data_IF_467172723464
#
_entry.id   IF_467172723464
#
_cell.length_a   1.000
_cell.length_b   1.000
_cell.length_c   1.000
_cell.angle_alpha   90.00
_cell.angle_beta   90.00
_cell.angle_gamma   90.00
#
_symmetry.space_group_name_H-M   'P 1'
#
loop_
_entity.id
_entity.type
_entity.pdbx_description
1 polymer ?
#
# COMPACT_ATOMS: atom_id res chain seq x y z
N UNK A 1 -45.77 -20.98 -16.68
CA UNK A 1 -44.88 -19.81 -16.49
C UNK A 1 -43.80 -20.20 -16.53
N UNK A 2 -42.32 -20.03 -17.43
CA UNK A 2 -41.29 -20.15 -17.54
C UNK A 2 -40.41 -18.96 -16.78
N UNK A 3 -40.07 -19.01 -15.63
CA UNK A 3 -39.35 -18.03 -14.64
C UNK A 3 -37.93 -17.80 -15.46
N UNK A 4 -37.52 -16.65 -16.31
CA UNK A 4 -36.24 -16.81 -17.03
C UNK A 4 -35.71 -16.33 -15.89
N UNK A 5 -34.40 -16.79 -15.07
CA UNK A 5 -33.06 -16.16 -14.62
C UNK A 5 -33.00 -15.19 -15.09
N UNK A 6 -33.15 -13.78 -14.81
CA UNK A 6 -32.27 -12.44 -14.97
C UNK A 6 -30.56 -12.82 -14.44
N UNK A 7 -30.06 -13.02 -15.38
CA UNK A 7 -28.29 -13.18 -15.17
C UNK A 7 -27.83 -12.10 -15.31
N UNK A 8 -27.98 -11.35 -14.03
CA UNK A 8 -27.45 -10.28 -13.28
C UNK A 8 -25.97 -10.36 -13.39
N UNK A 9 -25.36 -10.02 -14.41
CA UNK A 9 -23.11 -10.45 -14.77
C UNK A 9 -23.50 -8.33 -14.94
N UNK A 10 -23.85 -8.31 -13.86
CA UNK A 10 -22.89 -6.59 -13.33
C UNK A 10 -21.19 -7.07 -13.41
N UNK A 11 -21.04 -7.01 -14.38
CA UNK A 11 -19.20 -6.59 -14.66
C UNK A 11 -19.32 -5.13 -14.31
N UNK A 12 -19.61 -4.64 -13.02
CA UNK A 12 -18.87 -3.26 -13.13
C UNK A 12 -17.64 -2.93 -13.41
N UNK A 13 -17.40 -2.74 -14.79
CA UNK A 13 -16.47 -1.86 -14.90
C UNK A 13 -16.32 -0.31 -14.16
N UNK A 14 -15.80 -0.46 -12.79
CA UNK A 14 -15.29 0.06 -12.13
C UNK A 14 -14.38 1.19 -12.79
N UNK A 15 -14.55 2.16 -13.08
CA UNK A 15 -13.56 3.06 -13.55
C UNK A 15 -12.33 3.38 -12.43
N UNK A 16 -11.47 2.67 -13.10
CA UNK A 16 -9.91 2.60 -12.30
C UNK A 16 -9.74 4.57 -12.65
N UNK A 17 -9.94 5.58 -11.66
CA UNK A 17 -9.53 6.66 -11.59
C UNK A 17 -8.13 6.44 -11.59
N UNK A 18 -6.98 7.32 -12.66
CA UNK A 18 -5.52 7.14 -12.39
C UNK A 18 -5.42 8.39 -12.33
N UNK A 19 -4.67 8.96 -11.60
CA UNK A 19 -3.73 10.28 -10.81
C UNK A 19 -4.13 10.60 -10.39
N UNK A 20 -3.75 11.83 -10.34
CA UNK A 20 -3.76 13.18 -9.02
C UNK A 20 -5.72 13.48 -8.49
N UNK A 21 -5.99 13.62 -7.34
CA UNK A 21 -6.62 13.95 -6.91
C UNK A 21 -6.39 14.89 -5.59
N UNK A 22 -6.94 16.35 -5.76
CA UNK A 22 -7.11 16.94 -4.44
C UNK A 22 -8.38 16.99 -3.66
N UNK A 23 -7.81 16.82 -2.38
CA UNK A 23 -8.86 16.76 -1.86
C UNK A 23 -8.62 17.80 -0.13
N UNK A 24 -9.47 17.75 0.36
CA UNK A 24 -9.67 18.42 2.09
C UNK A 24 -10.95 19.66 1.92
N UNK A 25 -10.80 20.22 2.55
CA UNK A 25 -12.27 21.36 2.78
C UNK A 25 -11.48 22.35 2.98
N UNK A 26 -10.39 22.69 2.77
CA UNK A 26 -9.56 24.02 2.32
C UNK A 26 -9.47 24.02 1.05
N UNK A 27 -9.54 25.59 0.62
CA UNK A 27 -8.94 25.96 -1.14
C UNK A 27 -7.50 25.53 -1.10
N UNK A 28 -6.17 25.57 -2.14
CA UNK A 28 -5.02 25.74 -1.85
C UNK A 28 -4.40 27.23 -2.02
N UNK A 29 -3.67 27.49 -1.34
CA UNK A 29 -2.77 28.99 -1.24
C UNK A 29 -2.27 28.84 -2.70
N UNK A 30 -1.67 29.99 -2.95
CA UNK A 30 -0.80 29.91 -4.23
C UNK A 30 0.56 29.06 -4.18
N UNK A 31 0.80 29.45 -2.91
CA UNK A 31 1.96 28.65 -2.71
C UNK A 31 1.86 27.20 -2.56
N UNK A 32 0.88 26.90 -1.81
CA UNK A 32 0.38 24.75 -1.45
C UNK A 32 0.14 24.77 -3.44
N UNK A 33 -0.49 25.61 -4.03
CA UNK A 33 -0.61 25.19 -5.69
C UNK A 33 0.45 24.83 -6.32
N UNK A 34 2.07 25.82 -6.04
CA UNK A 34 3.32 25.52 -6.97
C UNK A 34 3.75 23.93 -5.71
N UNK A 35 3.27 23.93 -5.13
CA UNK A 35 3.86 23.15 -4.68
C UNK A 35 3.31 21.65 -4.73
N UNK A 36 1.89 21.44 -5.08
CA UNK A 36 1.76 20.41 -5.48
C UNK A 36 1.65 20.06 -7.49
N UNK A 37 1.98 21.40 -8.34
CA UNK A 37 1.93 21.42 -9.42
C UNK A 37 3.71 20.38 -9.25
N UNK A 38 4.35 20.97 -8.62
CA UNK A 38 6.14 20.61 -8.57
C UNK A 38 5.86 19.03 -8.34
N UNK A 39 5.23 18.36 -7.13
CA UNK A 39 4.84 17.25 -6.93
C UNK A 39 4.65 16.05 -7.87
N UNK A 40 3.18 17.14 -8.61
CA UNK A 40 2.76 16.32 -9.91
C UNK A 40 3.81 16.15 -11.20
N UNK A 41 4.45 17.12 -11.12
CA UNK A 41 5.41 16.48 -12.19
C UNK A 41 6.53 16.11 -12.09
N UNK A 42 7.12 15.61 -10.47
CA UNK A 42 8.53 14.70 -10.15
C UNK A 42 7.20 13.67 -10.54
N UNK A 43 6.10 13.28 -9.78
CA UNK A 43 5.56 12.19 -10.14
C UNK A 43 5.38 11.83 -11.32
N UNK A 44 4.87 12.32 -12.36
CA UNK A 44 4.88 12.14 -13.86
C UNK A 44 4.24 10.50 -14.24
N UNK A 45 4.98 9.58 -15.01
CA UNK A 45 4.42 8.15 -14.80
C UNK A 45 4.16 7.39 -13.85
N UNK A 46 4.56 7.80 -12.93
CA UNK A 46 3.94 7.01 -11.61
C UNK A 46 2.62 7.34 -11.22
N UNK A 47 2.05 8.45 -11.58
CA UNK A 47 0.64 8.96 -11.52
C UNK A 47 -0.37 8.76 -12.52
N UNK A 48 0.31 8.51 -13.44
CA UNK A 48 -0.59 7.48 -14.56
C UNK A 48 -0.73 5.90 -14.23
N UNK A 49 -0.02 5.35 -12.95
CA UNK A 49 -0.20 3.88 -12.76
C UNK A 49 -1.07 3.99 -11.36
N UNK A 50 -0.55 4.72 -10.97
CA UNK A 50 -1.16 4.88 -9.03
C UNK A 50 -1.77 6.23 -8.85
N UNK A 51 -3.07 6.02 -8.28
CA UNK A 51 -4.26 7.21 -7.62
C UNK A 51 -3.18 8.29 -6.54
N UNK A 52 -3.14 9.45 -6.41
CA UNK A 52 -2.71 10.21 -5.55
C UNK A 52 -3.34 11.07 -5.17
N UNK A 53 -3.67 11.43 -3.97
CA UNK A 53 -4.11 12.55 -2.60
C UNK A 53 -3.60 13.49 -2.23
N UNK A 54 -3.59 14.48 -3.06
CA UNK A 54 -2.99 15.81 -2.21
C UNK A 54 -4.06 16.19 -1.72
N UNK A 55 -3.71 16.81 -0.24
CA UNK A 55 -4.18 17.88 0.47
C UNK A 55 -4.04 18.94 1.09
N UNK A 56 -4.74 20.04 1.21
CA UNK A 56 -3.90 21.33 1.65
C UNK A 56 -4.41 21.32 3.12
N UNK A 57 -3.25 21.26 3.75
CA UNK A 57 -2.85 21.47 5.88
C UNK A 57 -2.58 23.21 5.70
N UNK A 58 -3.04 23.44 7.47
CA UNK A 58 -2.66 24.92 7.54
C UNK A 58 -0.71 24.61 7.37
N UNK A 59 -0.46 26.16 7.31
CA UNK A 59 0.99 26.53 7.03
C UNK A 59 1.42 26.45 5.61
N UNK A 60 0.74 26.22 4.93
CA UNK A 60 1.25 26.31 3.37
C UNK A 60 1.80 24.94 3.23
N UNK A 61 1.48 23.89 4.14
CA UNK A 61 2.00 22.56 3.95
C UNK A 61 0.80 21.64 2.84
N UNK A 62 1.52 21.23 2.53
CA UNK A 62 0.71 19.89 1.46
C UNK A 62 0.90 18.77 2.04
N UNK A 63 0.35 18.04 2.00
CA UNK A 63 0.12 16.33 2.32
C UNK A 63 -0.21 15.46 1.12
N UNK A 64 0.87 14.29 0.79
CA UNK A 64 0.74 13.88 -0.02
C UNK A 64 0.57 12.34 0.21
N UNK A 65 -0.30 11.45 -0.52
CA UNK A 65 -1.01 9.70 -0.06
C UNK A 65 -0.86 9.45 -1.53
N UNK A 66 -0.82 8.08 -1.67
CA UNK A 66 -1.05 6.85 -2.29
C UNK A 66 -2.43 6.50 -1.77
N UNK A 67 -3.08 6.93 -2.70
CA UNK A 67 -4.67 6.05 -2.29
C UNK A 67 -5.20 5.02 -3.46
N UNK A 68 -5.85 4.18 -2.84
CA UNK A 68 -6.70 3.15 -3.61
C UNK A 68 -8.04 3.16 -3.96
N UNK A 69 -8.67 2.93 -5.02
CA UNK A 69 -10.26 2.63 -4.84
C UNK A 69 -10.67 3.63 -5.05
N UNK A 70 -10.47 4.97 -5.87
CA UNK A 70 -10.84 6.06 -5.77
C UNK A 70 -12.11 6.19 -6.58
N UNK A 71 -12.94 6.45 -6.08
CA UNK A 71 -14.34 6.22 -6.79
C UNK A 71 -15.30 8.06 -6.48
N UNK A 72 -15.91 8.45 -7.58
CA UNK A 72 -16.79 9.66 -7.57
C UNK A 72 -18.07 9.45 -7.28
N UNK A 73 -18.46 9.63 -6.21
CA UNK A 73 -20.12 9.02 -5.54
C UNK A 73 -20.67 10.36 -5.36
N UNK A 74 -21.65 10.52 -5.69
CA UNK A 74 -22.89 11.63 -5.83
C UNK A 74 -23.28 11.97 -7.06
N UNK A 75 -24.14 13.24 -7.42
CA UNK A 75 -25.00 13.37 -8.78
C UNK A 75 -24.61 15.15 -8.83
N UNK A 76 -24.56 15.70 -9.85
CA UNK A 76 -24.59 16.87 -10.32
C UNK A 76 -23.58 17.56 -9.25
N UNK A 77 -23.93 18.84 -8.39
CA UNK A 77 -22.57 19.85 -7.22
C UNK A 77 -22.19 19.56 -6.65
N UNK A 78 -23.23 17.59 -6.02
CA UNK A 78 -22.53 17.16 -5.04
C UNK A 78 -21.65 15.59 -5.15
N UNK A 79 -20.90 16.13 -5.65
CA UNK A 79 -19.73 15.00 -6.46
C UNK A 79 -18.92 14.95 -5.13
N UNK A 80 -18.46 13.90 -4.14
CA UNK A 80 -17.86 13.43 -2.99
C UNK A 80 -16.72 12.16 -3.80
N UNK A 81 -15.33 12.85 -3.75
CA UNK A 81 -14.14 11.48 -4.06
C UNK A 81 -14.20 10.36 -2.42
N UNK A 82 -14.26 9.52 -2.57
CA UNK A 82 -14.23 8.51 -1.50
C UNK A 82 -12.75 7.56 -2.03
N UNK A 83 -12.15 7.20 -1.53
CA UNK A 83 -10.97 6.26 -1.34
C UNK A 83 -10.59 5.41 -0.14
N UNK A 84 -10.06 4.42 -0.78
CA UNK A 84 -9.22 3.56 0.43
C UNK A 84 -7.95 4.08 0.58
N UNK A 85 -7.32 4.40 1.84
CA UNK A 85 -6.29 5.24 2.51
C UNK A 85 -4.52 4.00 2.00
N UNK A 86 -3.76 4.66 1.23
CA UNK A 86 -2.96 3.24 0.86
C UNK A 86 -2.07 4.10 1.53
N UNK A 87 -0.45 4.65 0.70
CA UNK A 87 0.75 5.01 1.54
C UNK A 87 0.68 6.15 1.98
N UNK A 88 0.85 6.52 3.01
CA UNK A 88 1.36 8.04 3.47
C UNK A 88 2.39 8.63 2.72
N UNK A 89 3.07 9.48 2.30
CA UNK A 89 4.63 9.82 1.60
C UNK A 89 4.93 10.95 2.62
N UNK A 90 4.19 11.32 2.61
CA UNK A 90 5.09 13.26 3.55
C UNK A 90 4.36 13.73 3.15
N UNK A 91 4.75 15.58 3.99
CA UNK A 91 4.43 16.29 4.10
C UNK A 91 5.37 17.23 3.79
N UNK A 92 5.41 18.39 2.50
CA UNK A 92 6.17 19.24 1.70
C UNK A 92 5.69 20.61 1.52
N UNK A 93 6.20 21.73 1.58
CA UNK A 93 6.18 22.98 1.16
C UNK A 93 7.15 23.44 0.62
N UNK A 94 7.22 24.56 0.07
CA UNK A 94 8.28 25.47 -0.70
C UNK A 94 9.66 25.15 -0.32
N UNK A 95 10.52 24.86 1.22
CA UNK A 95 11.61 24.71 1.76
C UNK A 95 12.04 23.22 1.43
N UNK A 96 10.89 22.70 1.82
CA UNK A 96 10.68 20.94 1.83
C UNK A 96 10.24 20.13 0.69
N UNK A 97 11.01 20.79 -0.54
CA UNK A 97 10.00 19.97 -1.88
C UNK A 97 10.22 18.20 -1.65
N UNK A 98 8.80 18.16 -2.86
CA UNK A 98 8.75 16.39 -2.95
C UNK A 98 9.66 16.16 -3.48
N UNK A 99 10.51 14.69 -2.93
CA UNK A 99 11.75 14.46 -4.09
C UNK A 99 10.91 12.55 -4.14
N UNK A 100 11.03 12.24 -5.43
CA UNK A 100 10.61 10.93 -5.78
C UNK A 100 10.97 9.53 -5.37
N UNK A 101 12.41 9.81 -4.28
CA UNK A 101 12.84 8.84 -3.20
C UNK A 101 11.96 8.76 -2.22
N UNK A 102 11.06 10.01 -1.45
CA UNK A 102 10.75 9.35 -0.61
C UNK A 102 9.79 8.83 -1.04
N UNK A 103 8.50 8.82 -2.50
CA UNK A 103 7.50 7.66 -2.40
C UNK A 103 8.27 6.73 -2.83
N UNK A 104 9.54 6.02 -3.51
CA UNK A 104 9.99 4.82 -3.34
C UNK A 104 10.18 4.49 -1.75
N UNK A 105 10.92 5.34 -0.99
CA UNK A 105 10.55 5.04 0.13
C UNK A 105 9.82 4.44 1.16
N UNK A 106 8.85 5.33 1.00
CA UNK A 106 7.37 5.15 1.57
C UNK A 106 6.76 3.39 1.29
N UNK A 107 6.99 3.61 -0.42
CA UNK A 107 6.76 2.25 -0.38
C UNK A 107 7.23 1.09 0.13
N UNK A 108 8.52 1.18 -0.20
CA UNK A 108 9.79 0.28 0.62
C UNK A 108 9.11 -0.33 1.89
N UNK A 109 8.90 0.47 2.44
CA UNK A 109 8.64 0.51 4.03
C UNK A 109 7.58 0.01 4.53
N UNK A 110 6.61 0.70 3.58
CA UNK A 110 5.52 -0.15 3.79
C UNK A 110 5.41 -1.77 3.19
N UNK A 111 6.31 -1.88 2.15
CA UNK A 111 6.14 -3.39 1.68
C UNK A 111 6.78 -4.47 2.87
N UNK A 112 7.87 -3.56 3.78
CA UNK A 112 8.60 -4.41 5.11
C UNK A 112 7.44 -4.62 6.37
N UNK A 113 6.82 -3.59 6.45
CA UNK A 113 5.47 -4.32 7.47
C UNK A 113 4.40 -4.99 7.35
N UNK A 114 4.36 -5.23 5.83
CA UNK A 114 3.46 -6.03 5.29
C UNK A 114 4.01 -7.64 5.71
N UNK A 115 5.29 -7.89 5.17
CA UNK A 115 6.03 -9.08 5.08
C UNK A 115 6.28 -9.14 6.60
N UNK A 116 6.49 -8.39 7.64
CA UNK A 116 7.01 -8.56 9.02
C UNK A 116 5.26 -9.47 9.84
N UNK A 117 4.23 -8.71 9.30
CA UNK A 117 2.62 -8.76 9.95
C UNK A 117 2.36 -10.29 9.04
N UNK A 118 2.47 -10.53 7.67
CA UNK A 118 2.13 -12.14 7.14
C UNK A 118 3.06 -12.96 7.40
N UNK A 119 4.23 -12.80 8.13
CA UNK A 119 5.53 -13.65 8.93
C UNK A 119 4.51 -13.75 10.54
N UNK A 120 4.27 -13.26 11.31
CA UNK A 120 3.42 -13.03 11.99
C UNK A 120 2.64 -13.86 12.37
N UNK A 121 1.42 -13.77 11.03
CA UNK A 121 0.39 -14.14 11.10
C UNK A 121 0.53 -16.29 10.61
N UNK A 122 1.24 -16.51 9.91
CA UNK A 122 2.54 -17.70 9.60
C UNK A 122 2.45 -18.38 11.15
N UNK A 123 3.25 -17.42 11.61
CA UNK A 123 3.79 -17.65 13.13
C UNK A 123 2.29 -18.40 14.03
N UNK A 124 0.72 -17.74 13.93
CA UNK A 124 0.15 -17.45 14.43
C UNK A 124 -0.40 -18.80 13.86
N UNK A 125 -0.85 -19.07 12.75
CA UNK A 125 -1.27 -20.02 12.34
C UNK A 125 -0.88 -21.41 12.41
N UNK A 126 0.58 -21.52 12.60
CA UNK A 126 1.61 -22.72 13.01
C UNK A 126 1.54 -23.41 14.13
N UNK A 127 1.12 -22.18 15.52
CA UNK A 127 0.99 -22.49 16.67
C UNK A 127 -0.31 -22.88 17.16
N UNK A 128 -1.62 -22.43 16.10
CA UNK A 128 -2.99 -22.89 16.23
C UNK A 128 -3.05 -24.47 15.70
N UNK A 129 -2.29 -24.65 14.79
CA UNK A 129 -1.78 -26.40 14.11
C UNK A 129 -1.61 -27.22 15.02
N UNK A 130 -0.33 -26.51 15.38
CA UNK A 130 0.37 -27.14 17.02
C UNK A 130 -0.30 -27.80 18.17
N UNK A 131 -1.22 -26.77 18.28
CA UNK A 131 -1.87 -27.01 19.94
C UNK A 131 -3.42 -27.61 19.42
N UNK A 132 -3.78 -27.98 17.84
CA UNK A 132 -5.25 -28.58 18.39
C UNK A 132 -4.90 -30.19 18.42
N UNK A 133 -6.11 -30.99 18.93
CA UNK A 133 -5.66 -31.94 19.42
C UNK A 133 -5.77 -33.02 17.90
N UNK A 134 -5.24 -32.94 17.04
CA UNK A 134 -5.22 -34.07 15.85
C UNK A 134 -5.79 -35.51 16.31
N UNK A 135 -6.80 -36.04 16.39
CA UNK A 135 -7.49 -37.54 16.58
C UNK A 135 -6.31 -38.11 15.64
N UNK A 136 -5.73 -39.05 16.32
CA UNK A 136 -4.22 -39.99 15.49
C UNK A 136 -4.41 -40.53 14.67
N UNK A 137 -5.44 -40.24 13.51
CA UNK A 137 -5.55 -41.10 12.32
C UNK A 137 -4.92 -40.20 10.93
N UNK A 138 -4.25 -39.57 11.55
CA UNK A 138 -3.24 -39.65 9.93
C UNK A 138 -2.28 -38.76 10.16
N UNK A 139 -1.38 -39.51 11.16
CA UNK A 139 -0.31 -38.82 11.32
C UNK A 139 0.96 -38.79 10.43
N UNK A 140 0.85 -39.55 8.72
CA UNK A 140 2.13 -39.20 8.33
C UNK A 140 1.60 -38.11 7.37
N UNK A 141 0.82 -37.47 7.03
CA UNK A 141 0.45 -36.22 6.11
C UNK A 141 0.66 -35.16 6.79
N UNK A 142 0.75 -35.26 8.22
CA UNK A 142 1.20 -33.54 8.89
C UNK A 142 2.95 -33.29 9.06
N UNK A 143 3.64 -34.52 9.47
CA UNK A 143 4.44 -33.94 9.58
C UNK A 143 5.06 -33.45 7.97
N UNK A 144 4.62 -34.02 7.01
CA UNK A 144 5.36 -32.89 5.70
C UNK A 144 5.03 -31.84 5.64
N UNK A 145 3.67 -31.96 6.00
CA UNK A 145 3.31 -30.41 5.75
C UNK A 145 4.09 -29.62 7.17
N UNK A 146 4.29 -29.60 8.10
CA UNK A 146 4.60 -28.56 9.52
C UNK A 146 6.49 -29.01 9.17
N UNK A 147 6.40 -29.65 7.99
CA UNK A 147 8.16 -29.69 7.64
C UNK A 147 8.50 -28.78 6.66
N UNK A 148 7.75 -28.97 5.95
CA UNK A 148 7.50 -27.68 4.66
C UNK A 148 7.21 -26.53 5.07
N UNK A 149 6.21 -26.26 6.17
CA UNK A 149 6.22 -24.71 6.65
C UNK A 149 7.60 -24.52 7.24
N UNK A 150 7.97 -25.40 8.16
CA UNK A 150 9.31 -24.91 9.14
C UNK A 150 10.17 -24.59 8.07
N UNK A 151 10.12 -25.33 7.04
CA UNK A 151 11.36 -24.99 5.97
C UNK A 151 11.31 -23.82 5.27
N UNK A 152 10.17 -23.55 4.92
CA UNK A 152 9.84 -22.15 4.27
C UNK A 152 9.74 -20.94 5.11
N UNK A 153 9.22 -21.25 6.44
CA UNK A 153 9.80 -20.01 7.23
C UNK A 153 11.37 -19.59 7.86
N UNK A 154 11.78 -20.59 7.44
CA UNK A 154 13.78 -20.67 7.81
C UNK A 154 14.17 -19.82 6.29
N UNK A 155 13.91 -20.24 5.20
CA UNK A 155 14.28 -19.79 3.76
C UNK A 155 14.10 -18.33 3.83
N UNK A 156 12.51 -18.07 4.21
CA UNK A 156 12.47 -16.49 4.56
C UNK A 156 13.08 -15.66 5.30
N UNK A 157 13.14 -16.41 6.28
CA UNK A 157 14.17 -15.79 7.37
C UNK A 157 15.31 -15.42 7.12
N UNK A 158 16.06 -16.40 6.43
CA UNK A 158 17.16 -16.09 5.43
C UNK A 158 17.45 -14.91 5.08
N UNK A 159 16.61 -14.78 3.75
CA UNK A 159 16.68 -14.04 3.17
C UNK A 159 15.94 -12.78 3.53
N UNK A 160 15.51 -12.46 4.65
CA UNK A 160 15.45 -11.27 5.02
C UNK A 160 16.70 -10.83 6.16
N UNK A 161 17.27 -11.96 6.34
CA UNK A 161 18.85 -11.53 7.31
C UNK A 161 19.86 -11.22 6.31
N UNK A 162 19.97 -11.75 4.58
CA UNK A 162 20.71 -11.71 3.68
C UNK A 162 20.40 -9.69 3.09
N UNK A 163 19.14 -9.35 2.98
CA UNK A 163 18.28 -8.20 2.53
C UNK A 163 19.11 -7.16 3.59
N UNK A 164 18.87 -7.47 4.85
CA UNK A 164 19.48 -6.45 5.75
C UNK A 164 20.67 -5.77 6.12
N UNK A 165 21.42 -7.08 5.98
CA UNK A 165 22.73 -6.84 5.75
C UNK A 165 23.38 -6.42 4.69
N UNK A 166 22.82 -6.81 3.44
CA UNK A 166 23.31 -5.92 2.02
C UNK A 166 22.61 -4.89 2.28
N UNK A 167 21.49 -4.51 2.96
CA UNK A 167 21.17 -2.62 3.01
C UNK A 167 22.07 -2.05 3.88
N UNK A 168 22.83 -3.04 5.06
CA UNK A 168 23.68 -2.35 5.80
C UNK A 168 25.12 -1.77 5.46
N UNK A 169 25.07 -2.84 4.34
CA UNK A 169 26.34 -2.74 3.65
C UNK A 169 26.72 -1.02 2.58
N UNK A 170 24.78 -1.24 1.63
CA UNK A 170 25.20 -0.12 1.25
C UNK A 170 24.94 1.11 1.82
N UNK A 171 23.92 0.66 2.65
CA UNK A 171 24.44 2.83 3.29
C UNK A 171 25.46 2.63 4.20
N UNK A 172 26.24 1.93 4.82
CA UNK A 172 27.94 2.31 5.04
C UNK A 172 28.41 2.78 4.05
N UNK A 173 28.45 2.58 2.48
CA UNK A 173 28.96 3.06 1.19
C UNK A 173 28.31 4.60 1.22
N UNK A 174 27.53 4.73 1.76
CA UNK A 174 27.33 6.13 0.46
C UNK A 174 27.47 6.95 1.73
N UNK A 175 28.31 6.69 3.20
CA UNK A 175 28.65 7.65 4.17
C UNK A 175 30.19 8.05 3.77
N UNK A 176 30.77 7.33 3.03
CA UNK A 176 32.36 7.54 2.54
C UNK A 176 32.53 8.46 1.31
#
# INVERSE_FOLDING_TARGET
MKVQAINNNYQQNKPSFKGIVYGGHRDFSESQKKVADDIKTKLGKTAEKNDFLIKALPDDIVELSEVYNVKKVGTGINKEIQYSKGVYIGKYDEKHPFELEDYNYAVKEKAKDFRAIMLLALVYVATILALMPWKKNNSETVSQSTEKVATMAKDSLQTIKQDSLQFAKDSLKMLK
#
